data_IF_493554030434
#
_entry.id   IF_493554030434
#
_cell.length_a   1.000
_cell.length_b   1.000
_cell.length_c   1.000
_cell.angle_alpha   90.00
_cell.angle_beta   90.00
_cell.angle_gamma   90.00
#
_symmetry.space_group_name_H-M   'P 1'
#
loop_
_entity.id
_entity.type
_entity.pdbx_description
1 polymer ?
#
# COMPACT_ATOMS: atom_id res chain seq x y z
N UNK A 1 7.40 1.71 -0.69
CA UNK A 1 6.12 2.83 -1.26
C UNK A 1 5.50 1.83 -1.50
N UNK A 2 3.99 2.18 -0.64
CA UNK A 2 2.75 1.48 -0.74
C UNK A 2 1.43 2.08 -1.35
N UNK A 3 1.00 2.11 -2.51
CA UNK A 3 0.06 3.04 -2.80
C UNK A 3 -1.25 1.93 -2.65
N UNK A 4 -2.45 2.54 -2.09
CA UNK A 4 -3.71 1.34 -1.81
C UNK A 4 -5.08 2.84 -1.78
N UNK A 5 -6.09 2.19 -2.48
CA UNK A 5 -7.12 3.14 -2.24
C UNK A 5 -7.72 3.20 -0.35
N UNK A 6 -8.05 4.29 -0.19
CA UNK A 6 -8.41 4.81 1.22
C UNK A 6 -9.19 3.77 1.80
N UNK A 7 -9.60 3.52 1.45
CA UNK A 7 -10.99 2.71 2.02
C UNK A 7 -10.40 1.41 2.44
N UNK A 8 -9.09 0.81 2.39
CA UNK A 8 -8.40 -0.34 2.65
C UNK A 8 -6.92 -0.13 3.32
N UNK A 9 -7.13 1.17 3.84
CA UNK A 9 -5.95 1.59 4.89
C UNK A 9 -5.78 1.02 6.27
N UNK A 10 -6.89 0.01 6.76
CA UNK A 10 -6.81 -0.57 8.35
C UNK A 10 -6.69 -1.92 7.94
N UNK A 11 -6.97 -2.44 6.64
CA UNK A 11 -6.30 -3.66 6.53
C UNK A 11 -4.68 -3.67 5.78
N UNK A 12 -3.92 -2.25 4.94
CA UNK A 12 -3.04 -2.12 5.11
C UNK A 12 -2.14 -2.08 5.84
N UNK A 13 -2.40 -1.34 7.05
CA UNK A 13 -1.29 -0.95 8.35
C UNK A 13 -1.46 -1.93 8.88
N UNK A 14 -2.87 -2.80 8.96
CA UNK A 14 -2.42 -3.78 9.44
C UNK A 14 -1.78 -5.12 9.20
N UNK A 15 -1.62 -5.22 7.99
CA UNK A 15 -0.06 -5.99 7.14
C UNK A 15 0.92 -5.65 7.22
N UNK A 16 1.86 -4.52 7.19
CA UNK A 16 2.49 -3.51 7.49
C UNK A 16 2.96 -3.84 8.51
N UNK A 17 2.18 -3.40 9.62
CA UNK A 17 2.53 -3.64 11.17
C UNK A 17 2.63 -5.25 11.78
N UNK A 18 1.93 -6.43 10.86
CA UNK A 18 2.14 -7.67 10.89
C UNK A 18 3.64 -8.22 10.73
N UNK A 19 3.94 -7.36 9.62
CA UNK A 19 5.42 -7.86 8.99
C UNK A 19 6.82 -7.70 10.16
N UNK A 20 6.52 -6.70 11.11
CA UNK A 20 7.03 -5.81 11.74
C UNK A 20 8.12 -5.39 11.55
N UNK A 21 7.70 -4.34 10.45
CA UNK A 21 8.83 -2.86 10.56
C UNK A 21 9.09 -2.28 11.64
N UNK A 22 10.27 -1.32 11.65
CA UNK A 22 10.49 -0.40 13.55
C UNK A 22 9.33 0.79 12.59
N UNK A 23 9.37 1.04 11.67
CA UNK A 23 8.74 2.37 11.74
C UNK A 23 7.93 2.80 10.00
N UNK A 24 6.93 3.50 9.94
CA UNK A 24 6.67 3.73 8.19
C UNK A 24 6.22 5.20 8.42
N UNK A 25 5.90 6.11 7.38
CA UNK A 25 5.47 7.21 7.27
C UNK A 25 4.08 7.58 6.34
N UNK A 26 3.04 7.84 6.85
CA UNK A 26 2.06 7.68 5.87
C UNK A 26 1.29 9.20 5.54
N UNK A 27 1.35 9.16 4.15
CA UNK A 27 0.56 10.20 3.32
C UNK A 27 -0.69 9.86 3.38
N UNK A 28 -1.86 9.82 4.08
CA UNK A 28 -3.64 8.89 4.26
C UNK A 28 -4.23 9.67 2.71
N UNK A 29 -4.29 10.95 2.57
CA UNK A 29 -4.53 11.28 1.45
C UNK A 29 -4.23 12.31 0.40
N UNK A 30 -4.19 11.09 -1.06
CA UNK A 30 -3.66 11.88 -2.15
C UNK A 30 -4.81 11.36 -3.45
N UNK A 31 -5.02 12.02 -4.37
CA UNK A 31 -5.47 12.00 -5.91
C UNK A 31 -4.60 11.05 -6.59
N UNK A 32 -5.18 10.42 -6.89
CA UNK A 32 -4.29 9.65 -7.96
C UNK A 32 -5.20 9.48 -9.34
N UNK A 33 -4.69 8.77 -10.36
CA UNK A 33 -5.19 8.39 -11.87
C UNK A 33 -4.60 7.50 -12.26
N UNK A 34 -5.23 6.45 -12.32
CA UNK A 34 -5.35 5.16 -13.04
C UNK A 34 -5.40 5.29 -14.45
N UNK A 35 -5.19 4.24 -15.00
CA UNK A 35 -5.53 4.27 -16.55
C UNK A 35 -6.99 4.17 -16.85
N UNK A 36 -7.98 3.90 -16.22
CA UNK A 36 -9.49 3.23 -16.22
C UNK A 36 -9.92 4.25 -15.03
N UNK A 37 -9.69 4.46 -13.98
CA UNK A 37 -9.98 5.22 -12.54
C UNK A 37 -9.48 6.37 -11.98
N UNK A 38 -10.10 7.40 -12.36
CA UNK A 38 -9.60 8.49 -10.98
C UNK A 38 -9.98 8.44 -9.97
N UNK A 39 -9.21 8.71 -8.90
CA UNK A 39 -9.35 8.65 -7.36
C UNK A 39 -9.80 9.70 -7.18
N UNK A 40 -11.16 10.44 -6.73
CA UNK A 40 -11.24 11.85 -6.28
C UNK A 40 -11.55 11.48 -4.95
N UNK A 41 -11.33 12.61 -3.31
CA UNK A 41 -12.03 12.26 -2.01
C UNK A 41 -13.06 13.83 -2.44
N UNK A 42 -14.20 13.24 -2.98
CA UNK A 42 -15.72 14.23 -3.00
C UNK A 42 -16.88 13.06 -3.16
N UNK A 43 -17.95 13.92 -3.18
CA UNK A 43 -18.97 13.73 -3.24
C UNK A 43 -19.73 12.72 -4.33
N UNK A 44 -19.16 13.15 -5.31
CA UNK A 44 -19.38 12.11 -6.67
C UNK A 44 -18.38 11.04 -6.91
N UNK A 45 -16.82 11.41 -6.46
CA UNK A 45 -16.19 9.96 -6.83
C UNK A 45 -15.63 9.88 -5.35
N UNK A 46 -15.93 9.40 -4.00
CA UNK A 46 -15.61 9.35 -3.14
C UNK A 46 -14.35 8.18 -2.99
N UNK A 47 -13.43 8.59 -2.37
CA UNK A 47 -12.25 7.55 -2.29
C UNK A 47 -11.14 8.40 -3.03
N UNK A 48 -9.73 8.34 -2.01
CA UNK A 48 -8.53 8.80 -2.11
C UNK A 48 -7.67 7.56 -2.06
N UNK A 49 -6.22 7.81 -2.39
CA UNK A 49 -5.09 6.92 -2.56
C UNK A 49 -4.56 7.33 -0.84
N UNK A 50 -3.65 6.32 -0.18
CA UNK A 50 -3.35 6.36 0.75
C UNK A 50 -1.95 6.23 0.21
N UNK A 51 -0.84 6.53 0.86
CA UNK A 51 0.32 5.81 0.28
C UNK A 51 1.24 5.78 1.66
N UNK A 52 2.35 4.39 1.78
CA UNK A 52 2.93 4.36 3.09
C UNK A 52 4.58 4.31 1.91
N UNK A 53 5.33 4.96 3.01
CA UNK A 53 7.08 4.67 2.74
C UNK A 53 7.13 4.02 3.86
N UNK A 54 7.95 2.74 3.50
CA UNK A 54 8.77 2.15 5.03
C UNK A 54 9.92 1.52 4.75
N UNK A 55 11.13 1.39 4.98
CA UNK A 55 12.40 0.95 5.03
C UNK A 55 12.71 -0.56 5.46
N UNK A 56 12.99 -1.02 4.75
CA UNK A 56 12.75 -3.11 5.11
C UNK A 56 14.76 -2.92 4.86
N UNK A 57 15.35 -3.93 4.82
CA UNK A 57 16.37 -4.63 4.56
C UNK A 57 16.02 -5.65 3.47
N UNK A 58 17.28 -6.17 2.37
CA UNK A 58 16.52 -7.10 1.88
C UNK A 58 16.05 -8.76 2.21
N UNK A 59 17.29 -8.47 3.17
CA UNK A 59 16.18 -10.05 4.16
C UNK A 59 14.68 -9.74 4.59
N UNK A 60 14.62 -8.65 5.01
CA UNK A 60 13.35 -8.57 5.85
C UNK A 60 12.16 -8.77 4.44
N UNK A 61 12.66 -8.17 3.26
CA UNK A 61 11.83 -7.87 2.12
C UNK A 61 11.57 -9.11 1.59
N UNK A 62 12.09 -10.42 2.00
CA UNK A 62 12.30 -11.93 0.96
C UNK A 62 11.23 -12.65 1.89
N UNK A 63 11.73 -12.28 3.28
CA UNK A 63 11.19 -13.26 4.61
C UNK A 63 9.98 -12.93 4.80
N UNK A 64 9.33 -12.17 4.99
CA UNK A 64 8.20 -11.41 5.54
C UNK A 64 7.28 -10.43 5.01
N UNK A 65 7.82 -9.33 4.39
CA UNK A 65 7.01 -8.22 3.56
C UNK A 65 6.90 -8.79 2.68
N UNK A 66 7.49 -8.90 1.66
CA UNK A 66 6.52 -9.30 0.13
C UNK A 66 5.59 -10.12 0.37
N UNK A 67 5.94 -11.52 1.19
CA UNK A 67 4.81 -12.42 1.13
C UNK A 67 3.33 -12.37 1.96
N UNK A 68 3.88 -11.42 2.95
CA UNK A 68 2.91 -10.70 3.43
C UNK A 68 1.83 -9.69 2.52
N UNK A 69 2.71 -9.21 1.75
CA UNK A 69 1.72 -7.97 0.94
C UNK A 69 1.27 -8.77 -0.23
N UNK A 70 1.79 -9.74 -0.59
CA UNK A 70 1.32 -10.70 -2.15
C UNK A 70 0.04 -11.52 -1.64
N UNK A 71 0.05 -11.91 -0.26
CA UNK A 71 -1.27 -12.87 0.42
C UNK A 71 -2.71 -11.61 0.09
N UNK A 72 -1.78 -10.59 0.79
CA UNK A 72 -2.85 -9.31 0.86
C UNK A 72 -3.12 -8.93 -0.01
N UNK A 73 -2.54 -9.01 -1.61
CA UNK A 73 -3.43 -8.34 -2.70
C UNK A 73 -4.16 -9.61 -3.62
N UNK A 74 -3.57 -10.43 -3.29
CA UNK A 74 -4.53 -11.97 -3.68
C UNK A 74 -5.66 -12.01 -3.49
N UNK A 75 -6.16 -11.67 -1.92
CA UNK A 75 -6.98 -11.80 -0.98
C UNK A 75 -8.28 -10.31 -1.81
N UNK A 76 -7.64 -9.47 -2.14
CA UNK A 76 -8.64 -8.08 -2.32
C UNK A 76 -8.67 -8.27 -3.55
N UNK A 77 -7.96 -8.52 -5.09
CA UNK A 77 -8.22 -9.10 -5.96
C UNK A 77 -9.35 -10.08 -5.82
N UNK A 78 -9.16 -11.08 -5.17
CA UNK A 78 -10.52 -12.03 -5.23
C UNK A 78 -11.49 -11.14 -4.94
N UNK A 79 -11.72 -10.89 -3.00
CA UNK A 79 -12.84 -10.27 -2.92
C UNK A 79 -13.23 -9.20 -3.65
N UNK A 80 -12.82 -8.05 -4.20
CA UNK A 80 -13.19 -6.93 -4.99
C UNK A 80 -13.80 -7.46 -6.87
N UNK A 81 -12.99 -8.58 -7.18
CA UNK A 81 -13.31 -8.89 -8.74
C UNK A 81 -12.56 -8.33 -9.30
N UNK A 82 -11.04 -7.88 -8.62
CA UNK A 82 -10.67 -6.95 -9.47
C UNK A 82 -10.42 -5.67 -9.60
N UNK A 83 -11.08 -4.88 -8.42
CA UNK A 83 -11.89 -3.24 -9.15
C UNK A 83 -11.06 -2.66 -7.91
N UNK A 84 -9.84 -3.39 -6.51
CA UNK A 84 -9.32 -2.67 -5.42
C UNK A 84 -8.08 -3.51 -6.58
N UNK A 85 -6.67 -2.90 -5.73
CA UNK A 85 -5.18 -3.62 -6.05
C UNK A 85 -4.71 -2.59 -4.90
N UNK A 86 -3.34 -3.04 -4.66
CA UNK A 86 -2.27 -2.38 -3.96
C UNK A 86 -1.31 -2.37 -4.98
N UNK A 87 -0.46 -0.86 -5.09
CA UNK A 87 1.28 -0.91 -5.52
C UNK A 87 1.71 -1.24 -4.70
N UNK A 88 2.67 -1.80 -4.89
CA UNK A 88 4.36 -1.79 -4.18
C UNK A 88 5.54 -1.25 -4.69
N UNK A 89 6.05 -0.55 -4.69
CA UNK A 89 7.71 -0.06 -5.45
C UNK A 89 8.58 -0.79 -4.10
N UNK A 90 9.62 -1.10 -4.83
CA UNK A 90 10.53 -0.42 -4.43
C UNK A 90 11.54 0.03 -4.80
N UNK A 91 12.15 1.16 -4.00
CA UNK A 91 13.10 2.03 -4.59
C UNK A 91 14.18 2.16 -3.71
N UNK A 92 15.53 1.68 -4.42
CA UNK A 92 16.98 2.21 -3.32
C UNK A 92 16.87 2.66 -2.74
N UNK A 93 17.82 2.96 -1.61
CA UNK A 93 17.80 4.11 -0.82
C UNK A 93 18.94 3.88 0.17
N UNK A 94 19.64 5.18 0.40
CA UNK A 94 20.65 4.88 1.57
C UNK A 94 20.32 6.25 2.70
N UNK A 95 20.80 5.20 4.00
CA UNK A 95 20.39 6.21 4.77
C UNK A 95 21.78 7.22 5.35
N UNK A 96 21.63 8.34 5.09
CA UNK A 96 22.80 9.31 4.88
C UNK A 96 22.87 9.89 6.45
N UNK A 97 22.08 9.79 7.58
CA UNK A 97 21.94 10.35 8.66
C UNK A 97 21.46 9.46 9.59
#
# INVERSE_FOLDING_TARGET
MILYPKELEDEVIQALESTGVPGYTEMPKMIGRGRHVRHFDNAVWPGATGCVFTVVSPEEAQATFIPTFEALAASLETRSHGLYGIHIFALPCDRII
#
